data_IF_821943202738
#
_entry.id   IF_821943202738
#
_cell.length_a   1.000
_cell.length_b   1.000
_cell.length_c   1.000
_cell.angle_alpha   90.00
_cell.angle_beta   90.00
_cell.angle_gamma   90.00
#
_symmetry.space_group_name_H-M   'P 1'
#
loop_
_entity.id
_entity.type
_entity.pdbx_description
1 polymer ?
#
# COMPACT_ATOMS: atom_id res chain seq x y z
N UNK A 1 -25.35 -19.97 -4.53
CA UNK A 1 -26.29 -19.57 -4.00
C UNK A 1 -27.64 -18.67 -4.09
N UNK A 2 -28.97 -19.81 -3.62
CA UNK A 2 -30.55 -18.86 -4.13
C UNK A 2 -30.36 -17.55 -2.90
N UNK A 3 -29.88 -17.32 -2.10
CA UNK A 3 -29.80 -16.52 -1.39
C UNK A 3 -28.82 -15.40 -0.76
N UNK A 4 -27.78 -15.67 -1.84
CA UNK A 4 -26.99 -14.34 -1.89
C UNK A 4 -27.33 -13.27 -2.30
N UNK A 5 -26.87 -12.26 -1.75
CA UNK A 5 -27.00 -10.93 -2.04
C UNK A 5 -28.58 -10.17 -1.66
N UNK A 6 -29.18 -10.85 -0.73
CA UNK A 6 -30.63 -10.89 -0.45
C UNK A 6 -30.11 -9.62 0.63
N UNK A 7 -31.16 -8.85 0.92
CA UNK A 7 -31.13 -8.14 1.95
C UNK A 7 -30.92 -6.67 1.50
N UNK A 8 -31.07 -5.68 2.99
CA UNK A 8 -30.67 -4.32 2.38
C UNK A 8 -29.28 -3.76 2.15
N UNK A 9 -28.63 -3.56 0.90
CA UNK A 9 -27.44 -2.82 0.63
C UNK A 9 -27.46 -1.02 0.37
N UNK A 10 -26.20 -0.72 1.02
CA UNK A 10 -26.17 0.65 1.08
C UNK A 10 -24.32 0.91 0.10
N UNK A 11 -24.39 1.44 -1.04
CA UNK A 11 -23.31 2.13 -1.60
C UNK A 11 -23.23 3.39 -1.72
N UNK A 12 -22.03 3.98 -1.66
CA UNK A 12 -21.30 4.95 -2.18
C UNK A 12 -20.34 5.33 -3.57
N UNK A 13 -21.22 5.66 -4.42
CA UNK A 13 -19.99 6.07 -5.14
C UNK A 13 -19.34 7.90 -5.49
N UNK A 14 -18.50 8.05 -6.37
CA UNK A 14 -18.16 9.73 -6.31
C UNK A 14 -17.26 9.73 -7.94
N UNK A 15 -17.78 10.49 -8.71
CA UNK A 15 -17.54 10.89 -9.83
C UNK A 15 -16.54 11.98 -9.71
N UNK A 16 -15.17 12.07 -10.84
CA UNK A 16 -14.03 13.10 -10.49
C UNK A 16 -14.08 13.40 -11.91
N UNK A 17 -14.55 14.00 -12.58
CA UNK A 17 -13.92 15.07 -13.68
C UNK A 17 -12.54 15.67 -13.58
N UNK A 18 -11.68 14.61 -14.84
CA UNK A 18 -10.32 15.34 -14.49
C UNK A 18 -9.93 15.54 -16.17
N UNK A 19 -9.14 16.34 -16.31
CA UNK A 19 -8.32 16.45 -17.90
C UNK A 19 -7.37 15.53 -17.79
N UNK A 20 -6.80 14.91 -18.92
CA UNK A 20 -5.85 14.20 -19.23
C UNK A 20 -5.59 12.66 -19.09
N UNK A 21 -4.85 12.31 -19.01
CA UNK A 21 -4.44 10.68 -18.23
C UNK A 21 -5.05 10.95 -16.89
N UNK A 22 -5.90 9.53 -16.58
CA UNK A 22 -6.48 9.24 -14.72
C UNK A 22 -5.48 8.82 -14.56
N UNK A 23 -4.00 8.61 -14.08
CA UNK A 23 -3.08 8.32 -13.38
C UNK A 23 -2.86 9.47 -13.26
N UNK A 24 -2.25 10.54 -14.35
CA UNK A 24 -2.04 11.96 -13.81
C UNK A 24 -2.54 12.78 -13.57
N UNK A 25 -3.86 12.45 -12.89
CA UNK A 25 -4.96 12.83 -12.37
C UNK A 25 -5.23 12.69 -10.91
N UNK A 26 -4.01 11.33 -10.35
CA UNK A 26 -4.42 10.90 -9.27
C UNK A 26 -4.97 9.74 -9.03
N UNK A 27 -6.25 9.70 -10.00
CA UNK A 27 -7.43 9.08 -9.44
C UNK A 27 -7.49 7.89 -8.90
N UNK A 28 -6.28 6.79 -8.71
CA UNK A 28 -6.49 5.67 -8.36
C UNK A 28 -6.23 5.98 -6.98
N UNK A 29 -5.61 7.28 -6.39
CA UNK A 29 -4.95 7.68 -5.29
C UNK A 29 -6.47 8.25 -4.30
N UNK A 30 -7.19 8.84 -5.04
CA UNK A 30 -8.71 9.34 -4.67
C UNK A 30 -9.43 8.47 -4.32
N UNK A 31 -9.36 7.08 -5.49
CA UNK A 31 -10.53 6.17 -5.58
C UNK A 31 -10.17 4.88 -3.99
N UNK A 32 -8.51 5.06 -3.30
CA UNK A 32 -7.88 4.79 -2.48
C UNK A 32 -8.71 5.43 -1.09
N UNK A 33 -8.63 6.70 -0.88
CA UNK A 33 -9.13 7.93 -0.24
C UNK A 33 -10.62 7.38 0.53
N UNK A 34 -10.96 7.20 -0.75
CA UNK A 34 -12.52 7.46 -0.97
C UNK A 34 -12.88 5.71 -0.18
N UNK A 35 -12.48 5.30 -0.03
CA UNK A 35 -12.56 3.46 0.08
C UNK A 35 -12.10 3.47 1.68
N UNK A 36 -10.78 4.03 1.91
CA UNK A 36 -10.46 3.44 2.84
C UNK A 36 -9.95 5.22 3.66
N UNK A 37 -10.92 6.48 3.91
CA UNK A 37 -11.13 7.40 4.39
C UNK A 37 -9.92 7.33 5.67
N UNK A 38 -9.07 8.44 5.72
CA UNK A 38 -8.30 8.76 6.93
C UNK A 38 -8.94 8.61 8.44
N UNK A 39 -8.06 8.19 9.31
CA UNK A 39 -8.39 7.61 10.72
C UNK A 39 -8.06 8.63 11.47
N UNK A 40 -8.73 9.77 11.92
CA UNK A 40 -8.10 11.12 13.05
C UNK A 40 -7.25 10.16 14.23
N UNK A 41 -5.64 10.74 14.07
CA UNK A 41 -4.96 10.14 15.38
C UNK A 41 -4.51 11.20 15.96
N UNK A 42 -4.75 11.23 17.64
CA UNK A 42 -3.96 12.06 18.09
C UNK A 42 -2.28 11.96 18.08
N UNK A 43 -1.52 11.12 17.65
CA UNK A 43 -0.46 10.47 17.19
C UNK A 43 0.12 11.09 15.97
N UNK A 44 1.09 12.05 16.25
CA UNK A 44 1.77 12.14 14.70
C UNK A 44 2.61 10.65 14.30
N UNK A 45 2.15 10.85 12.49
CA UNK A 45 2.90 9.78 12.11
C UNK A 45 4.12 10.01 11.81
N UNK A 46 5.33 9.87 11.96
CA UNK A 46 6.77 9.77 11.70
C UNK A 46 7.17 8.76 11.06
N UNK A 47 6.41 8.14 10.49
CA UNK A 47 7.22 6.68 9.49
C UNK A 47 7.13 7.42 8.38
N UNK A 48 7.72 6.32 7.50
CA UNK A 48 8.67 6.23 6.28
C UNK A 48 7.18 6.39 4.87
N UNK A 49 7.78 7.71 3.75
CA UNK A 49 6.78 7.75 3.01
C UNK A 49 6.87 6.95 1.74
N UNK A 50 6.15 5.97 1.84
CA UNK A 50 6.05 5.45 0.50
C UNK A 50 5.65 5.53 -1.16
N UNK A 51 5.40 6.94 -1.16
CA UNK A 51 5.13 7.30 -2.36
C UNK A 51 6.24 7.27 -3.87
N UNK A 52 6.03 6.97 -4.58
CA UNK A 52 4.44 6.62 -5.70
C UNK A 52 3.68 5.72 -5.21
N UNK A 53 4.36 4.17 -4.51
CA UNK A 53 3.59 2.87 -4.06
C UNK A 53 2.85 3.27 -2.87
N UNK A 54 1.62 2.63 -3.21
CA UNK A 54 0.40 2.78 -2.03
C UNK A 54 0.40 1.37 -1.35
N UNK A 55 0.16 1.47 0.18
CA UNK A 55 0.30 0.97 1.31
C UNK A 55 -0.70 0.21 1.26
N UNK A 56 -1.01 -1.22 1.30
CA UNK A 56 -1.96 -1.70 1.41
C UNK A 56 -2.34 -2.39 2.71
N UNK A 57 -0.65 -3.01 3.70
CA UNK A 57 -1.21 -3.23 4.31
C UNK A 57 0.00 -2.97 5.42
N UNK A 58 0.11 -3.01 7.19
CA UNK A 58 0.95 -2.53 7.29
C UNK A 58 0.37 -3.41 8.74
N UNK A 59 1.48 -3.79 9.42
CA UNK A 59 1.62 -5.66 10.67
C UNK A 59 3.05 -5.92 11.25
N UNK A 60 2.37 -6.46 12.40
CA UNK A 60 3.29 -7.58 12.60
C UNK A 60 3.41 -8.49 12.04
N UNK A 61 4.82 -9.24 11.80
CA UNK A 61 4.88 -10.54 11.52
C UNK A 61 4.19 -11.62 12.47
N UNK A 62 3.39 -13.06 12.05
CA UNK A 62 3.69 -13.74 13.00
C UNK A 62 3.90 -13.63 14.21
N UNK A 63 5.29 -14.18 13.96
CA UNK A 63 6.24 -13.48 15.55
C UNK A 63 6.66 -12.74 15.97
N UNK A 64 5.65 -11.77 15.92
CA UNK A 64 5.97 -9.86 16.43
C UNK A 64 7.17 -9.81 16.22
N UNK A 65 8.14 -10.34 15.61
CA UNK A 65 9.47 -9.63 15.81
C UNK A 65 9.66 -8.48 14.90
N UNK A 66 8.90 -8.52 13.81
CA UNK A 66 8.97 -7.83 12.90
C UNK A 66 7.87 -6.63 12.58
N UNK A 67 7.72 -5.89 11.89
CA UNK A 67 6.64 -4.35 11.25
C UNK A 67 6.78 -5.02 10.00
N UNK A 68 5.80 -5.31 9.12
CA UNK A 68 5.60 -6.26 7.91
C UNK A 68 4.69 -5.27 7.01
N UNK A 69 5.35 -4.52 6.04
CA UNK A 69 4.62 -3.59 5.25
C UNK A 69 4.69 -4.52 3.58
N UNK A 70 3.49 -3.76 3.58
CA UNK A 70 3.13 -4.28 1.81
C UNK A 70 2.42 -3.34 0.89
N UNK A 71 3.28 -2.61 -0.03
CA UNK A 71 3.17 -1.99 -1.14
C UNK A 71 2.69 -2.59 -1.90
N UNK A 72 2.00 -1.69 -3.01
CA UNK A 72 1.48 -1.90 -4.90
C UNK A 72 2.30 -1.04 -5.46
N UNK A 73 2.49 -1.24 -6.61
CA UNK A 73 1.99 0.02 -7.41
C UNK A 73 0.88 -0.32 -8.26
N UNK A 74 0.47 0.41 -8.57
CA UNK A 74 -1.01 0.85 -9.15
C UNK A 74 -1.03 1.85 -10.59
N UNK A 75 -0.27 2.44 -10.70
CA UNK A 75 -0.53 3.38 -12.08
C UNK A 75 0.54 2.68 -13.14
N UNK A 76 0.96 1.91 -13.31
CA UNK A 76 1.57 1.33 -14.69
C UNK A 76 3.08 1.72 -14.70
N UNK A 77 3.77 1.82 -13.70
CA UNK A 77 4.71 2.45 -13.73
C UNK A 77 6.40 1.44 -13.29
N UNK A 78 7.53 1.99 -13.75
CA UNK A 78 8.37 1.66 -13.10
C UNK A 78 8.64 3.21 -12.24
N UNK A 79 9.96 2.30 -10.86
CA UNK A 79 10.72 3.05 -10.56
C UNK A 79 11.80 3.00 -9.49
N UNK A 80 12.01 3.39 -8.45
CA UNK A 80 13.14 2.97 -7.63
C UNK A 80 12.52 3.58 -6.49
N UNK A 81 12.00 3.11 -5.30
CA UNK A 81 11.89 3.14 -3.90
C UNK A 81 12.99 3.14 -3.14
N UNK A 82 13.74 4.40 -2.46
CA UNK A 82 14.38 4.75 -1.89
C UNK A 82 14.16 5.07 0.13
N UNK A 83 14.55 4.21 0.82
CA UNK A 83 14.31 4.23 2.02
C UNK A 83 15.76 5.09 2.99
N UNK A 84 15.06 5.31 4.51
CA UNK A 84 15.77 6.23 5.03
C UNK A 84 17.00 5.08 5.62
N UNK A 85 16.59 4.08 6.00
CA UNK A 85 17.17 3.10 6.20
C UNK A 85 17.14 1.45 5.95
N UNK A 86 18.23 0.56 5.89
CA UNK A 86 18.06 -0.75 5.26
C UNK A 86 17.14 -1.23 5.69
N UNK A 87 15.55 -2.41 4.82
CA UNK A 87 15.05 -3.05 5.12
C UNK A 87 15.40 -4.31 4.68
N UNK A 88 14.35 -5.11 5.37
CA UNK A 88 14.23 -6.69 4.59
C UNK A 88 13.33 -6.79 3.31
N UNK A 89 13.42 -7.10 2.26
CA UNK A 89 12.71 -7.40 1.12
C UNK A 89 11.97 -9.02 1.54
N UNK A 90 10.75 -9.15 1.53
CA UNK A 90 10.31 -10.23 1.56
C UNK A 90 9.56 -10.66 0.67
N UNK A 91 9.51 -11.86 0.73
CA UNK A 91 8.63 -13.17 -0.34
C UNK A 91 6.91 -13.14 0.23
N UNK A 92 6.27 -13.43 -0.68
CA UNK A 92 4.84 -13.38 -0.08
C UNK A 92 4.68 -14.20 1.15
N UNK A 93 5.37 -15.28 1.95
CA UNK A 93 5.40 -15.78 2.92
C UNK A 93 5.95 -14.85 3.49
N UNK A 94 6.70 -13.95 3.69
CA UNK A 94 7.50 -13.10 4.58
C UNK A 94 9.24 -13.71 5.08
N UNK A 95 9.25 -14.98 3.70
CA UNK A 95 10.91 -14.93 4.41
C UNK A 95 11.42 -14.10 3.84
N UNK A 96 12.85 -13.50 4.34
CA UNK A 96 13.90 -12.53 3.78
C UNK A 96 14.64 -13.00 2.74
N UNK A 97 14.42 -12.44 1.50
CA UNK A 97 15.25 -12.59 0.42
C UNK A 97 16.48 -11.79 0.07
N UNK A 98 16.24 -10.63 0.60
CA UNK A 98 17.63 -9.81 0.75
C UNK A 98 16.91 -8.66 1.69
N UNK A 99 18.36 -7.76 2.04
CA UNK A 99 18.55 -6.39 2.72
C UNK A 99 18.74 -5.76 1.36
N UNK A 100 18.42 -4.19 1.75
CA UNK A 100 18.50 -3.25 0.75
C UNK A 100 18.01 -2.06 1.43
N UNK A 101 18.96 -1.26 1.05
CA UNK A 101 17.49 0.51 1.46
C UNK A 101 17.04 1.22 -0.17
N UNK A 102 17.13 0.15 -1.24
CA UNK A 102 16.62 0.85 -2.53
C UNK A 102 15.75 -0.48 -3.06
N UNK A 103 14.69 -0.31 -3.48
CA UNK A 103 14.33 -1.23 -4.46
C UNK A 103 13.60 -1.08 -5.39
N UNK A 104 13.91 -1.39 -6.58
CA UNK A 104 12.82 -1.14 -7.86
C UNK A 104 12.38 -1.95 -7.67
N UNK A 105 10.82 -1.46 -8.09
CA UNK A 105 9.58 -1.68 -8.74
C UNK A 105 9.50 -1.65 -10.39
N UNK A 106 8.60 -2.90 -10.81
CA UNK A 106 7.68 -3.04 -12.02
C UNK A 106 5.93 -2.52 -11.81
N UNK A 107 5.65 -2.10 -13.23
CA UNK A 107 4.39 -2.12 -13.13
C UNK A 107 3.50 -2.89 -12.37
N UNK A 108 2.47 -3.24 -11.43
CA UNK A 108 1.27 -3.65 -10.97
C UNK A 108 2.37 -4.59 -9.65
N UNK A 109 3.59 -4.54 -9.75
CA UNK A 109 3.90 -5.13 -8.32
C UNK A 109 3.49 -5.23 -7.37
N UNK A 110 3.74 -6.07 -6.41
CA UNK A 110 3.69 -6.05 -5.31
C UNK A 110 4.62 -5.80 -4.02
N UNK A 111 5.14 -5.46 -3.62
CA UNK A 111 7.00 -5.56 -2.42
C UNK A 111 5.89 -5.89 -1.22
N UNK A 112 6.91 -6.65 -0.88
CA UNK A 112 6.24 -6.92 1.00
C UNK A 112 8.18 -6.44 1.75
N UNK A 113 7.83 -5.52 2.18
CA UNK A 113 9.12 -5.06 3.35
C UNK A 113 8.76 -5.24 4.72
N UNK A 114 10.28 -5.80 5.19
CA UNK A 114 10.33 -5.82 6.87
C UNK A 114 11.16 -5.11 7.52
N UNK A 115 11.07 -4.85 8.98
CA UNK A 115 12.17 -4.46 9.61
C UNK A 115 11.90 -4.94 10.46
N UNK A 116 12.90 -5.15 11.86
CA UNK A 116 13.22 -5.84 12.82
C UNK A 116 12.37 -4.41 13.97
N UNK A 117 10.99 -4.97 14.93
CA UNK A 117 10.60 -4.14 15.86
C UNK A 117 12.27 -3.59 17.17
N UNK A 118 12.11 -2.41 17.16
CA UNK A 118 13.26 -2.01 18.53
C UNK A 118 12.48 -2.35 19.82
#
# INVERSE_FOLDING_TARGET
>A
DVTADMGHHSFCYRIVPHAGDPVQAGINRRALQFNQPPIKSDVAYNGTDFAPLYLQAMKFSEDGERIVVRLSEQDGRRGTLRLPRKVQVLNMLEDVERETDSVDYTPFEILTLGWPVE
#
